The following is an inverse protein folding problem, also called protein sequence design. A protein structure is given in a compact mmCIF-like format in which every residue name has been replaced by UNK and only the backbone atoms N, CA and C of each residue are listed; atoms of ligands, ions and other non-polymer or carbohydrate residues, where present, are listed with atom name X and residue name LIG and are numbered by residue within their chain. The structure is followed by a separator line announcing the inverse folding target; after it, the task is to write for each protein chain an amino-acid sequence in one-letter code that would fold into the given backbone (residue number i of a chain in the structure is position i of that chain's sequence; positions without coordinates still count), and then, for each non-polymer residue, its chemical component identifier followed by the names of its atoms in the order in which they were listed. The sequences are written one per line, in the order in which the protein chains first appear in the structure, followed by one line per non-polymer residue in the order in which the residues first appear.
data_IF_733434002495
#
_entry.id   IF_733434002495
#
_cell.length_a   1.000
_cell.length_b   1.000
_cell.length_c   1.000
_cell.angle_alpha   90.00
_cell.angle_beta   90.00
_cell.angle_gamma   90.00
#
_symmetry.space_group_name_H-M   'P 1'
#
loop_
_entity.id
_entity.type
_entity.pdbx_description
1 polymer ?
#
# COMPACT_ATOMS: atom_id res chain seq x y z
N UNK A 1 -65.93 -1.69 49.03
CA UNK A 1 -65.77 -2.21 50.28
C UNK A 1 -66.28 -3.13 49.21
N UNK A 2 -65.31 -4.66 48.96
CA UNK A 2 -66.24 -5.96 49.45
C UNK A 2 -67.11 -6.44 49.57
N UNK A 3 -68.29 -6.87 49.26
CA UNK A 3 -69.05 -7.86 50.67
C UNK A 3 -68.46 -8.63 51.48
N UNK A 4 -68.49 -8.99 52.53
CA UNK A 4 -68.53 -9.98 53.62
C UNK A 4 -68.16 -11.32 52.82
N UNK A 5 -67.42 -12.20 52.54
CA UNK A 5 -67.04 -13.35 51.62
C UNK A 5 -66.96 -12.82 49.85
N UNK A 6 -67.28 -12.42 49.78
CA UNK A 6 -67.15 -11.65 48.34
C UNK A 6 -65.02 -11.82 47.73
N UNK A 7 -65.09 -11.70 46.21
CA UNK A 7 -64.14 -11.81 45.61
C UNK A 7 -64.02 -10.16 45.37
N UNK A 8 -62.41 -9.72 45.82
CA UNK A 8 -61.66 -8.16 45.68
C UNK A 8 -61.20 -8.35 43.99
N UNK A 9 -61.36 -7.42 43.09
CA UNK A 9 -60.89 -7.17 41.70
C UNK A 9 -59.76 -8.19 41.33
N UNK A 10 -58.92 -8.24 42.16
CA UNK A 10 -57.38 -8.61 41.94
C UNK A 10 -57.24 -9.77 42.55
N UNK A 11 -58.45 -10.28 43.19
CA UNK A 11 -58.76 -11.72 43.25
C UNK A 11 -59.30 -12.99 42.86
N UNK A 12 -60.12 -12.61 41.74
CA UNK A 12 -60.83 -13.03 40.49
C UNK A 12 -60.06 -14.26 39.97
N UNK A 13 -60.46 -15.41 40.14
CA UNK A 13 -59.36 -16.25 39.68
C UNK A 13 -60.05 -16.57 38.22
N UNK A 14 -58.51 -16.48 37.37
CA UNK A 14 -59.29 -17.06 35.48
C UNK A 14 -59.77 -17.95 35.41
N UNK A 15 -59.45 -19.37 35.91
CA UNK A 15 -60.59 -20.23 35.44
C UNK A 15 -61.09 -20.53 37.25
N UNK A 16 -62.73 -20.98 36.87
CA UNK A 16 -63.74 -21.62 37.84
C UNK A 16 -63.02 -23.02 38.46
N UNK A 17 -62.73 -22.53 39.68
CA UNK A 17 -62.71 -23.61 41.03
C UNK A 17 -63.83 -24.74 40.36
N UNK A 18 -63.30 -25.93 40.22
CA UNK A 18 -64.48 -27.43 39.95
C UNK A 18 -65.60 -27.24 40.75
N UNK A 19 -65.66 -26.91 42.09
CA UNK A 19 -66.93 -26.65 43.36
C UNK A 19 -67.71 -25.82 43.04
N UNK A 20 -67.24 -24.86 41.74
CA UNK A 20 -68.52 -23.59 41.32
C UNK A 20 -69.71 -24.16 40.64
N UNK A 21 -70.84 -23.67 41.18
CA UNK A 21 -71.92 -24.07 40.21
C UNK A 21 -71.86 -23.34 39.21
N UNK A 22 -73.00 -23.49 38.17
CA UNK A 22 -73.19 -23.05 36.42
C UNK A 22 -73.30 -21.61 36.39
N UNK A 23 -74.28 -21.26 37.41
CA UNK A 23 -73.91 -19.70 37.01
C UNK A 23 -73.07 -18.97 37.35
N UNK A 24 -72.33 -19.18 38.39
CA UNK A 24 -71.38 -18.82 39.08
C UNK A 24 -69.95 -18.74 37.86
N UNK A 25 -70.02 -20.02 36.85
CA UNK A 25 -69.39 -20.01 35.81
C UNK A 25 -69.22 -19.04 34.61
N UNK A 26 -71.10 -19.02 34.67
CA UNK A 26 -70.62 -18.09 33.33
C UNK A 26 -70.53 -16.75 33.87
N UNK A 27 -70.71 -15.95 34.60
CA UNK A 27 -70.75 -15.06 35.50
C UNK A 27 -69.24 -14.30 35.69
N UNK A 28 -68.29 -15.61 35.89
CA UNK A 28 -66.83 -15.39 35.81
C UNK A 28 -66.49 -15.41 34.26
N UNK A 29 -66.89 -15.87 33.46
CA UNK A 29 -66.86 -16.03 31.85
C UNK A 29 -66.87 -14.36 31.22
N UNK A 30 -68.36 -14.15 31.97
CA UNK A 30 -69.04 -12.52 31.49
C UNK A 30 -67.87 -11.66 31.67
N UNK A 31 -67.73 -11.43 33.44
CA UNK A 31 -66.63 -10.31 33.86
C UNK A 31 -65.11 -10.62 33.15
N UNK A 32 -64.38 -11.71 32.97
CA UNK A 32 -63.16 -11.66 32.17
C UNK A 32 -63.46 -11.26 30.66
N UNK A 33 -64.53 -11.40 30.04
CA UNK A 33 -64.83 -10.54 28.54
C UNK A 33 -64.81 -9.20 28.75
N UNK A 34 -65.39 -8.87 29.62
CA UNK A 34 -65.42 -7.31 30.18
C UNK A 34 -64.27 -7.35 30.12
N UNK A 35 -63.54 -7.13 31.39
CA UNK A 35 -62.29 -6.64 31.26
C UNK A 35 -61.31 -6.65 30.23
N UNK A 36 -61.18 -7.93 29.46
CA UNK A 36 -60.85 -7.90 28.27
C UNK A 36 -61.14 -6.92 27.23
N UNK A 37 -62.11 -6.56 27.17
CA UNK A 37 -62.71 -5.45 26.29
C UNK A 37 -62.43 -4.18 27.01
N UNK A 38 -62.22 -4.39 27.87
CA UNK A 38 -62.02 -2.72 28.80
C UNK A 38 -60.67 -2.68 28.44
N UNK A 39 -59.58 -3.39 28.97
CA UNK A 39 -58.30 -3.51 28.60
C UNK A 39 -57.92 -2.98 27.31
N UNK A 40 -58.71 -3.94 26.40
CA UNK A 40 -58.79 -3.24 24.47
C UNK A 40 -58.64 -1.88 24.63
N UNK A 41 -59.86 -1.44 24.91
CA UNK A 41 -60.06 -0.14 24.99
C UNK A 41 -59.15 1.33 25.26
N UNK A 42 -58.81 0.71 26.75
CA UNK A 42 -57.42 1.39 27.07
C UNK A 42 -56.21 1.33 26.51
N UNK A 43 -55.99 0.20 25.89
CA UNK A 43 -54.44 0.21 24.81
C UNK A 43 -55.04 0.75 23.83
N UNK A 44 -56.04 0.80 23.71
CA UNK A 44 -56.06 1.53 21.94
C UNK A 44 -56.21 3.09 22.06
N UNK A 45 -56.91 3.79 23.67
CA UNK A 45 -56.41 5.21 23.91
C UNK A 45 -55.09 5.54 24.07
N UNK A 46 -54.28 4.57 24.56
CA UNK A 46 -52.77 4.74 24.64
C UNK A 46 -52.41 4.42 23.38
N UNK A 47 -52.83 3.86 22.68
CA UNK A 47 -52.03 3.67 21.59
C UNK A 47 -52.04 5.09 20.40
N UNK A 48 -53.38 5.63 20.55
CA UNK A 48 -53.80 6.98 20.44
C UNK A 48 -52.78 7.86 20.68
N UNK A 49 -52.87 7.82 21.87
CA UNK A 49 -52.55 9.29 22.92
C UNK A 49 -50.87 8.87 23.04
N UNK A 50 -50.21 8.01 23.31
CA UNK A 50 -48.71 7.76 23.38
C UNK A 50 -48.24 8.78 22.74
N UNK A 51 -47.30 9.77 22.64
CA UNK A 51 -46.06 10.61 22.50
C UNK A 51 -45.26 9.88 21.70
N UNK A 52 -45.31 9.94 20.30
CA UNK A 52 -44.58 9.05 19.45
C UNK A 52 -42.98 9.73 19.50
N UNK A 53 -42.54 9.49 20.43
CA UNK A 53 -40.83 10.19 20.35
C UNK A 53 -39.89 9.56 19.45
N UNK A 54 -39.58 10.39 18.23
CA UNK A 54 -38.75 9.94 17.15
C UNK A 54 -37.67 9.98 17.73
N UNK A 55 -36.87 8.27 18.19
CA UNK A 55 -35.54 8.27 18.60
C UNK A 55 -34.97 8.16 16.87
N UNK A 56 -34.41 9.33 17.26
CA UNK A 56 -33.04 9.30 16.17
C UNK A 56 -32.79 8.22 15.74
N UNK A 57 -32.02 7.58 16.44
CA UNK A 57 -30.64 6.29 16.43
C UNK A 57 -31.06 4.97 15.93
N UNK A 58 -32.27 4.93 14.95
CA UNK A 58 -32.35 4.43 13.71
C UNK A 58 -31.35 4.92 12.40
N UNK A 59 -30.24 4.98 11.89
CA UNK A 59 -29.74 5.03 10.87
C UNK A 59 -30.38 4.32 9.40
N UNK A 60 -30.69 5.59 8.38
CA UNK A 60 -31.06 4.67 7.00
C UNK A 60 -29.95 3.31 6.61
N UNK A 61 -30.43 2.47 6.44
CA UNK A 61 -29.51 1.37 5.50
C UNK A 61 -28.83 1.85 3.81
N UNK A 62 -27.80 2.40 4.39
CA UNK A 62 -27.00 2.31 3.40
C UNK A 62 -26.21 1.16 2.37
N UNK A 63 -26.85 0.86 1.53
CA UNK A 63 -26.52 -0.49 0.83
C UNK A 63 -24.89 -0.35 0.09
N UNK A 64 -25.03 1.12 -0.06
CA UNK A 64 -23.55 1.45 -1.03
C UNK A 64 -22.71 1.58 -0.16
N UNK A 65 -22.52 1.49 1.15
CA UNK A 65 -21.69 1.97 2.10
C UNK A 65 -21.60 0.70 3.01
N UNK A 66 -20.17 0.43 2.62
CA UNK A 66 -19.99 -0.83 3.71
C UNK A 66 -18.82 -0.30 4.71
N UNK A 67 -19.78 -0.14 6.53
CA UNK A 67 -19.34 0.46 7.81
C UNK A 67 -18.19 -0.67 8.53
N UNK A 68 -17.08 -0.51 8.63
CA UNK A 68 -16.44 -1.51 9.51
C UNK A 68 -16.59 -1.24 10.69
N UNK A 69 -17.09 -2.16 11.61
CA UNK A 69 -17.32 -1.39 12.94
C UNK A 69 -16.89 -2.53 14.00
N UNK A 70 -15.94 -2.73 14.12
CA UNK A 70 -15.28 -3.24 15.84
C UNK A 70 -13.76 -3.13 16.18
N UNK A 71 -13.74 -4.04 17.19
CA UNK A 71 -12.12 -3.73 17.34
C UNK A 71 -10.93 -4.04 16.07
N UNK A 72 -10.99 -3.01 15.31
CA UNK A 72 -9.94 -3.38 14.40
C UNK A 72 -7.93 -2.90 14.44
N UNK A 73 -7.48 -4.05 14.73
CA UNK A 73 -5.98 -3.76 14.91
C UNK A 73 -6.03 -3.11 13.64
N UNK A 74 -5.56 -1.81 13.33
CA UNK A 74 -4.52 -1.44 12.80
C UNK A 74 -3.08 -1.78 12.87
N UNK A 75 -2.67 -2.95 12.17
CA UNK A 75 -1.49 -3.12 11.82
C UNK A 75 -0.66 -2.60 10.90
N UNK A 76 0.11 -1.40 11.03
CA UNK A 76 0.77 -0.93 10.33
C UNK A 76 1.80 -1.40 10.03
N UNK A 77 2.30 -1.75 8.76
CA UNK A 77 3.40 -2.40 8.16
C UNK A 77 4.67 -1.46 8.48
N UNK A 78 4.54 -0.21 9.37
CA UNK A 78 5.77 0.20 9.58
C UNK A 78 6.35 -0.28 10.34
N UNK A 79 7.79 -0.66 9.51
CA UNK A 79 9.24 -1.13 10.11
C UNK A 79 9.34 -0.70 11.08
N UNK A 80 9.63 -1.41 12.29
CA UNK A 80 10.19 -1.17 13.58
C UNK A 80 11.32 -0.42 12.88
N UNK A 81 11.75 0.70 13.01
CA UNK A 81 12.53 1.16 12.28
C UNK A 81 13.84 1.54 13.71
N UNK A 82 14.44 0.24 14.41
CA UNK A 82 15.56 0.05 15.35
C UNK A 82 17.27 1.20 15.07
N UNK A 83 16.03 2.18 15.83
CA UNK A 83 17.15 3.35 15.49
C UNK A 83 18.28 2.55 16.51
N UNK A 84 19.35 2.76 16.23
CA UNK A 84 20.70 1.84 16.39
C UNK A 84 20.65 3.26 17.77
N UNK A 85 20.27 2.53 18.87
CA UNK A 85 20.29 3.03 19.90
C UNK A 85 21.72 3.29 20.45
N UNK A 86 22.47 3.66 19.82
CA UNK A 86 24.22 4.44 20.25
C UNK A 86 24.49 5.00 19.60
N UNK A 87 24.41 6.34 19.48
CA UNK A 87 25.29 7.59 19.89
C UNK A 87 25.74 7.67 20.19
N UNK A 88 26.35 7.37 20.98
CA UNK A 88 27.30 7.64 22.30
C UNK A 88 28.33 6.21 22.47
N UNK A 89 29.62 6.42 22.36
CA UNK A 89 30.79 5.67 23.05
C UNK A 89 30.40 4.68 23.65
N UNK A 90 30.87 3.74 23.08
CA UNK A 90 31.39 2.20 23.67
C UNK A 90 31.69 1.58 22.40
N UNK A 91 32.78 0.80 22.02
CA UNK A 91 32.75 -0.31 21.16
C UNK A 91 32.35 -1.15 21.93
N UNK A 92 31.48 -2.03 21.89
CA UNK A 92 31.20 -3.63 22.34
C UNK A 92 31.27 -4.51 21.43
N UNK A 93 31.64 -5.91 21.43
CA UNK A 93 31.45 -7.05 20.79
C UNK A 93 30.22 -6.97 19.94
N UNK A 94 29.96 -7.04 18.89
CA UNK A 94 28.57 -7.49 18.29
C UNK A 94 27.75 -9.00 18.40
N UNK A 95 26.62 -8.46 18.99
CA UNK A 95 26.17 -9.90 19.74
C UNK A 95 26.01 -10.96 18.67
N UNK A 96 25.90 -12.69 18.60
CA UNK A 96 25.42 -12.96 17.46
C UNK A 96 23.91 -13.43 16.88
N UNK A 97 23.57 -12.64 16.86
CA UNK A 97 21.97 -12.84 17.03
C UNK A 97 21.62 -12.22 15.73
N UNK A 98 22.40 -10.59 15.53
CA UNK A 98 21.98 -10.53 14.08
C UNK A 98 22.08 -11.48 12.99
N UNK A 99 22.70 -12.53 12.57
CA UNK A 99 23.50 -13.10 11.74
C UNK A 99 22.17 -13.69 11.21
N UNK A 100 21.53 -14.39 12.05
CA UNK A 100 20.18 -15.27 12.09
C UNK A 100 19.47 -14.93 11.23
N UNK A 101 18.88 -13.70 11.86
CA UNK A 101 17.59 -12.79 11.50
C UNK A 101 17.64 -12.85 9.34
N UNK A 102 19.19 -11.96 9.49
CA UNK A 102 19.26 -11.70 7.91
C UNK A 102 19.68 -13.04 7.31
N UNK A 103 19.75 -13.86 7.84
CA UNK A 103 19.83 -15.11 6.47
C UNK A 103 18.69 -15.85 6.32
N UNK A 104 17.73 -15.91 7.32
CA UNK A 104 16.15 -15.87 6.75
C UNK A 104 15.81 -15.00 5.84
N UNK A 105 16.10 -13.73 6.21
CA UNK A 105 15.60 -12.66 5.07
C UNK A 105 15.90 -13.30 3.52
N UNK A 106 17.27 -13.44 3.50
CA UNK A 106 17.99 -13.78 2.63
C UNK A 106 17.63 -14.50 1.70
N UNK A 107 17.09 -15.62 2.33
CA UNK A 107 16.77 -17.01 1.87
C UNK A 107 15.77 -16.86 1.27
N UNK A 108 14.12 -16.50 1.88
CA UNK A 108 13.19 -15.91 1.77
C UNK A 108 13.33 -15.26 0.49
N UNK A 109 13.91 -14.00 0.21
CA UNK A 109 14.33 -13.41 -0.71
C UNK A 109 14.86 -14.48 -2.14
N UNK A 110 15.69 -14.83 -2.05
CA UNK A 110 15.96 -16.08 -2.39
C UNK A 110 15.05 -17.05 -3.46
N UNK A 111 14.66 -17.41 -2.50
CA UNK A 111 12.97 -17.99 -2.88
C UNK A 111 12.43 -17.84 -3.73
N UNK A 112 11.69 -16.55 -3.20
CA UNK A 112 10.63 -15.74 -3.92
C UNK A 112 11.76 -15.12 -5.60
N UNK A 113 12.33 -14.95 -5.33
CA UNK A 113 13.51 -14.35 -6.77
C UNK A 113 13.35 -16.13 -7.71
N UNK A 114 13.65 -16.73 -7.10
CA UNK A 114 13.45 -18.15 -8.02
C UNK A 114 12.57 -18.36 -8.61
N UNK A 115 11.74 -17.70 -8.09
CA UNK A 115 9.72 -18.36 -8.13
C UNK A 115 9.09 -17.57 -9.31
N UNK A 116 9.30 -16.11 -8.91
CA UNK A 116 9.04 -14.79 -9.54
C UNK A 116 9.71 -14.33 -10.75
N UNK A 117 11.10 -14.60 -10.46
CA UNK A 117 12.11 -13.90 -11.53
C UNK A 117 12.00 -12.38 -11.38
N UNK A 118 12.83 -11.98 -11.93
CA UNK A 118 13.09 -10.31 -12.01
C UNK A 118 11.73 -9.79 -13.45
N UNK A 119 10.81 -9.30 -12.66
CA UNK A 119 10.09 -8.44 -13.69
C UNK A 119 10.42 -6.81 -14.46
N UNK A 120 10.55 -6.51 -15.46
CA UNK A 120 10.48 -5.29 -16.09
C UNK A 120 9.28 -4.17 -15.82
N UNK A 121 9.52 -3.11 -16.42
CA UNK A 121 8.32 -2.18 -16.14
C UNK A 121 7.60 -2.71 -17.20
N UNK A 122 7.72 -2.88 -18.38
CA UNK A 122 6.77 -3.32 -19.43
C UNK A 122 6.42 -5.13 -19.08
N UNK A 123 5.23 -5.33 -19.11
CA UNK A 123 4.30 -7.06 -18.49
C UNK A 123 4.75 -7.70 -19.34
N UNK A 124 5.62 -7.69 -20.34
CA UNK A 124 6.15 -9.10 -21.17
C UNK A 124 7.93 -8.94 -21.03
N UNK A 125 8.53 -8.69 -20.16
CA UNK A 125 9.80 -9.18 -19.86
C UNK A 125 10.04 -9.35 -18.56
N UNK A 126 10.39 -10.73 -18.18
CA UNK A 126 10.72 -11.18 -17.09
C UNK A 126 12.17 -12.07 -17.56
N UNK A 127 12.66 -11.74 -16.74
CA UNK A 127 14.07 -12.37 -16.47
C UNK A 127 13.80 -13.53 -15.55
N UNK A 128 13.94 -15.18 -15.94
CA UNK A 128 13.79 -16.15 -15.58
C UNK A 128 15.07 -16.90 -15.45
N UNK A 129 15.10 -17.29 -14.00
CA UNK A 129 16.48 -18.03 -13.84
C UNK A 129 16.18 -19.70 -13.85
N UNK A 130 17.55 -20.08 -14.69
CA UNK A 130 17.47 -21.80 -14.67
C UNK A 130 17.97 -22.25 -13.04
N UNK A 131 18.80 -21.51 -12.52
CA UNK A 131 19.67 -21.89 -11.79
C UNK A 131 19.76 -20.76 -10.48
N UNK A 132 19.67 -21.26 -9.33
CA UNK A 132 20.59 -19.81 -8.57
C UNK A 132 20.65 -20.53 -7.25
N UNK A 133 21.81 -20.30 -7.38
CA UNK A 133 22.85 -21.44 -5.84
C UNK A 133 23.50 -20.32 -5.12
N UNK A 134 23.79 -20.59 -3.61
CA UNK A 134 24.39 -19.45 -2.62
C UNK A 134 25.45 -18.88 -3.15
N UNK A 135 26.47 -17.98 -3.18
CA UNK A 135 27.51 -17.59 -3.86
C UNK A 135 28.44 -17.12 -2.32
N UNK A 136 29.77 -17.96 -2.17
CA UNK A 136 30.50 -17.90 -1.05
C UNK A 136 31.01 -16.04 -1.02
N UNK A 137 30.17 -15.32 -1.06
CA UNK A 137 30.57 -13.64 -0.85
C UNK A 137 30.25 -12.59 0.22
N UNK A 138 31.24 -11.84 0.36
CA UNK A 138 31.12 -10.73 1.16
C UNK A 138 29.88 -10.18 0.81
N UNK A 139 29.12 -9.48 -0.30
CA UNK A 139 28.36 -8.84 -0.58
C UNK A 139 27.19 -9.95 -1.16
N UNK A 140 28.45 -10.78 -2.30
CA UNK A 140 27.09 -11.39 -3.20
C UNK A 140 26.95 -12.72 -2.18
N UNK A 141 25.07 -12.39 -2.14
CA UNK A 141 24.83 -13.53 -1.61
C UNK A 141 24.27 -14.97 -2.82
N UNK A 142 23.92 -14.77 -3.77
CA UNK A 142 23.90 -15.65 -4.84
C UNK A 142 24.11 -15.34 -6.24
N UNK A 143 25.03 -16.35 -7.08
CA UNK A 143 24.94 -16.68 -8.21
C UNK A 143 23.91 -17.37 -9.05
N UNK A 144 22.87 -16.66 -9.99
CA UNK A 144 21.75 -17.04 -11.10
C UNK A 144 22.48 -17.42 -12.25
N UNK A 145 22.08 -18.21 -12.97
CA UNK A 145 22.01 -18.54 -14.17
C UNK A 145 20.70 -18.14 -15.06
N UNK A 146 21.04 -17.54 -15.87
CA UNK A 146 19.44 -16.94 -16.84
C UNK A 146 19.69 -17.03 -18.46
N UNK A 147 19.09 -17.94 -18.71
CA UNK A 147 18.49 -18.15 -20.73
C UNK A 147 17.55 -16.91 -20.84
N UNK A 148 17.75 -16.47 -21.92
CA UNK A 148 17.37 -15.46 -22.62
C UNK A 148 17.35 -15.76 -23.83
N UNK A 149 16.67 -15.99 -24.87
CA UNK A 149 16.54 -16.23 -26.62
C UNK A 149 18.46 -16.27 -26.63
N UNK A 150 18.10 -18.08 -26.35
CA UNK A 150 19.45 -18.84 -26.88
C UNK A 150 20.91 -18.06 -26.17
N UNK A 151 21.26 -17.10 -25.11
CA UNK A 151 22.24 -16.97 -24.72
C UNK A 151 21.69 -17.12 -22.92
N UNK A 152 22.71 -17.58 -22.38
CA UNK A 152 23.33 -17.84 -21.52
C UNK A 152 23.95 -17.00 -20.77
N UNK A 153 23.61 -16.70 -19.47
CA UNK A 153 24.71 -15.48 -18.93
C UNK A 153 24.43 -15.61 -17.57
N UNK A 154 25.97 -15.47 -16.65
CA UNK A 154 25.62 -15.31 -15.07
C UNK A 154 25.38 -13.70 -14.66
N UNK A 155 24.73 -14.20 -14.03
CA UNK A 155 24.38 -12.87 -12.83
C UNK A 155 24.27 -12.71 -11.37
N UNK A 156 25.14 -12.10 -10.85
CA UNK A 156 25.42 -11.82 -9.24
C UNK A 156 24.44 -11.33 -8.69
N UNK A 157 23.70 -11.81 -7.29
CA UNK A 157 22.77 -11.30 -6.95
C UNK A 157 22.90 -10.65 -5.47
N UNK A 158 22.72 -9.68 -5.52
CA UNK A 158 23.00 -8.26 -4.06
C UNK A 158 21.88 -8.26 -3.69
N UNK A 159 21.66 -8.57 -2.09
CA UNK A 159 20.56 -8.40 -1.40
C UNK A 159 20.82 -7.02 -0.14
N UNK A 160 20.09 -5.88 -0.98
CA UNK A 160 20.41 -5.14 0.57
C UNK A 160 19.77 -5.71 1.91
N UNK A 161 19.88 -4.48 2.99
CA UNK A 161 19.40 -4.43 4.18
C UNK A 161 17.73 -4.73 4.34
N UNK A 162 17.16 -5.68 4.75
CA UNK A 162 15.69 -5.60 5.20
C UNK A 162 15.23 -4.26 5.92
N UNK A 163 15.79 -3.62 6.29
CA UNK A 163 15.64 -2.34 7.41
C UNK A 163 16.41 -1.28 6.87
N UNK A 164 16.25 -0.95 5.59
CA UNK A 164 17.14 0.04 5.03
C UNK A 164 17.01 1.10 3.39
N UNK A 165 18.31 1.71 3.53
CA UNK A 165 18.14 2.00 1.56
C UNK A 165 19.64 1.35 1.46
N UNK A 166 19.43 0.51 0.39
CA UNK A 166 20.79 -0.03 -0.43
C UNK A 166 21.84 1.29 -0.58
N UNK A 167 22.58 1.97 -0.07
CA UNK A 167 23.52 2.92 -0.88
C UNK A 167 24.89 2.15 -1.75
N UNK A 168 25.10 3.84 -2.38
CA UNK A 168 25.50 3.85 -3.85
C UNK A 168 27.21 2.60 -3.48
N UNK A 169 28.12 3.15 -2.10
CA UNK A 169 29.31 2.20 -2.04
C UNK A 169 28.80 0.84 -1.60
N UNK A 170 27.67 -0.04 -1.21
CA UNK A 170 27.25 -1.09 -1.33
C UNK A 170 27.22 -1.87 -2.50
N UNK A 171 26.27 -0.78 -3.57
CA UNK A 171 26.37 -1.49 -4.70
C UNK A 171 27.26 -1.23 -5.75
N UNK A 172 28.50 -0.35 -5.41
CA UNK A 172 30.12 -0.64 -6.07
C UNK A 172 30.53 -1.10 -5.31
N UNK A 173 30.66 -1.98 -4.32
CA UNK A 173 31.66 -2.84 -3.44
C UNK A 173 30.80 -4.13 -3.90
N UNK A 174 29.59 -5.05 -4.09
CA UNK A 174 28.89 -5.84 -4.95
C UNK A 174 29.73 -6.31 -6.47
N UNK A 175 29.44 -4.72 -7.22
CA UNK A 175 30.06 -4.75 -8.30
C UNK A 175 30.98 -4.94 -8.91
N UNK A 176 32.39 -4.68 -7.86
CA UNK A 176 33.62 -5.18 -7.81
C UNK A 176 33.98 -6.64 -7.80
N UNK A 177 32.89 -6.78 -6.95
CA UNK A 177 33.20 -8.37 -6.45
C UNK A 177 33.01 -9.34 -7.16
N UNK A 178 31.58 -8.94 -7.92
CA UNK A 178 30.52 -9.65 -9.09
C UNK A 178 31.43 -9.73 -10.50
N UNK A 179 32.34 -8.46 -10.25
CA UNK A 179 32.91 -8.41 -11.42
C UNK A 179 34.34 -9.14 -11.74
N UNK A 180 34.72 -9.51 -10.47
CA UNK A 180 36.33 -10.14 -9.74
C UNK A 180 35.95 -11.73 -10.36
N UNK A 181 34.51 -12.31 -9.82
CA UNK A 181 33.73 -13.53 -10.02
C UNK A 181 33.66 -13.92 -11.29
N UNK A 182 33.57 -12.91 -12.49
CA UNK A 182 33.20 -13.40 -13.85
C UNK A 182 31.98 -13.57 -14.24
N UNK A 183 30.73 -12.87 -13.43
CA UNK A 183 29.10 -12.63 -13.62
C UNK A 183 29.36 -11.08 -14.41
N UNK A 184 28.68 -11.71 -15.27
CA UNK A 184 27.67 -10.77 -17.11
C UNK A 184 26.61 -9.63 -16.29
N UNK A 185 26.27 -9.71 -15.01
CA UNK A 185 25.41 -8.57 -14.72
C UNK A 185 25.04 -8.51 -13.07
N UNK A 186 25.17 -7.53 -12.32
CA UNK A 186 24.42 -7.48 -11.07
C UNK A 186 23.33 -7.52 -11.16
N UNK A 187 22.62 -7.81 -10.52
CA UNK A 187 21.01 -7.57 -9.90
C UNK A 187 21.49 -7.20 -8.34
N UNK A 188 21.47 -6.20 -7.66
CA UNK A 188 21.28 -5.49 -6.41
C UNK A 188 19.56 -5.27 -6.60
N UNK A 189 19.12 -6.33 -5.23
CA UNK A 189 17.43 -6.40 -5.01
C UNK A 189 17.82 -5.43 -3.69
N UNK A 190 16.75 -4.46 -3.26
CA UNK A 190 16.31 -4.35 -2.19
C UNK A 190 15.19 -3.01 -1.89
N UNK A 191 14.46 -3.02 -1.10
CA UNK A 191 13.46 -2.43 -1.02
C UNK A 191 13.37 -0.91 -0.76
N UNK A 192 14.79 -0.17 -0.79
CA UNK A 192 14.68 1.24 -1.11
C UNK A 192 16.11 1.39 -1.44
N UNK A 193 16.43 2.30 -2.27
CA UNK A 193 17.58 3.23 -3.00
C UNK A 193 17.77 4.52 -2.43
N UNK A 194 18.82 4.98 -2.05
CA UNK A 194 19.48 5.96 -2.05
C UNK A 194 19.34 7.17 -2.80
N UNK A 195 19.00 8.22 -2.39
CA UNK A 195 19.24 9.24 -3.67
C UNK A 195 20.46 8.98 -4.71
N UNK A 196 21.61 8.77 -4.29
CA UNK A 196 22.96 8.61 -4.66
C UNK A 196 23.51 7.14 -5.71
N UNK A 197 22.61 6.42 -5.23
CA UNK A 197 22.75 5.27 -5.76
C UNK A 197 22.10 4.98 -7.18
N UNK A 198 21.07 5.73 -7.57
CA UNK A 198 20.20 5.69 -8.63
C UNK A 198 21.21 6.15 -9.51
N UNK A 199 22.50 6.73 -9.70
CA UNK A 199 23.05 6.90 -10.99
C UNK A 199 23.97 5.87 -11.43
N UNK A 200 24.01 4.52 -10.74
CA UNK A 200 24.81 3.80 -11.29
C UNK A 200 24.10 2.85 -11.71
N UNK A 201 24.46 2.67 -13.00
CA UNK A 201 23.71 1.55 -14.03
C UNK A 201 24.85 0.94 -14.54
N UNK A 202 26.17 0.84 -14.48
CA UNK A 202 27.14 0.11 -15.03
C UNK A 202 28.63 -0.16 -13.88
N UNK A 203 29.52 -1.09 -13.45
CA UNK A 203 30.61 -0.85 -13.09
C UNK A 203 31.68 -1.30 -14.38
N UNK A 204 32.41 -0.51 -15.16
CA UNK A 204 33.17 -0.71 -15.79
C UNK A 204 32.47 -2.19 -17.35
N UNK A 205 32.60 -3.26 -17.20
CA UNK A 205 31.70 -3.37 -18.49
C UNK A 205 30.59 -4.56 -17.61
N UNK A 206 30.44 -4.19 -16.51
CA UNK A 206 29.56 -5.16 -15.68
C UNK A 206 28.29 -4.24 -15.90
N UNK A 207 26.86 -4.65 -16.70
CA UNK A 207 25.90 -4.18 -16.34
C UNK A 207 24.93 -3.93 -14.50
N UNK A 208 24.06 -3.28 -13.81
CA UNK A 208 24.38 -3.41 -12.75
C UNK A 208 22.35 -2.94 -12.89
N UNK A 209 21.81 -4.21 -12.34
CA UNK A 209 20.32 -3.85 -12.16
C UNK A 209 19.88 -3.77 -11.10
N UNK A 210 18.92 -2.80 -10.70
CA UNK A 210 18.13 -2.44 -9.21
C UNK A 210 16.96 -3.15 -9.53
N UNK A 211 16.41 -4.01 -8.60
CA UNK A 211 14.91 -4.66 -8.83
C UNK A 211 15.08 -4.19 -7.37
N UNK A 212 13.62 -3.43 -7.29
CA UNK A 212 13.07 -2.81 -6.13
C UNK A 212 11.97 -4.28 -5.50
N UNK A 213 12.12 -4.45 -4.80
CA UNK A 213 11.37 -5.18 -3.76
C UNK A 213 10.46 -4.79 -2.87
N UNK A 214 8.55 -5.83 -2.94
CA UNK A 214 7.76 -5.66 -3.11
C UNK A 214 7.30 -5.54 -1.14
N UNK A 215 7.27 -4.49 -0.53
CA UNK A 215 6.93 -4.95 0.48
C UNK A 215 6.21 -6.16 1.23
N UNK A 216 5.39 -6.10 0.29
CA UNK A 216 4.78 -7.83 0.26
C UNK A 216 5.12 -8.73 0.37
N UNK A 217 6.45 -8.78 0.36
CA UNK A 217 7.02 -9.94 0.53
C UNK A 217 7.18 -10.25 1.97
N UNK A 218 7.06 -9.56 2.97
CA UNK A 218 6.74 -10.06 4.14
C UNK A 218 5.86 -10.55 4.68
N UNK A 219 4.27 -10.62 3.59
CA UNK A 219 3.19 -11.04 3.77
C UNK A 219 2.95 -11.89 2.90
N UNK A 220 4.24 -12.96 2.42
CA UNK A 220 4.17 -13.87 1.09
C UNK A 220 3.36 -14.94 2.01
N UNK A 221 3.51 -15.18 3.58
CA UNK A 221 2.73 -16.49 4.03
C UNK A 221 1.23 -16.36 4.05
N UNK A 222 1.12 -15.15 4.09
CA UNK A 222 -0.59 -14.58 4.46
C UNK A 222 -1.06 -14.15 3.05
N UNK A 223 -0.49 -14.15 1.92
CA UNK A 223 -1.62 -13.49 0.59
C UNK A 223 -1.17 -14.58 -0.44
N UNK A 224 -2.61 -14.74 -0.94
CA UNK A 224 -2.44 -15.68 -1.84
C UNK A 224 -1.45 -15.51 -2.82
N UNK A 225 -0.72 -16.75 -3.07
CA UNK A 225 0.36 -16.06 -4.27
C UNK A 225 -0.67 -16.51 -5.85
N UNK A 226 -1.21 -15.59 -6.12
CA UNK A 226 -2.13 -15.53 -7.39
C UNK A 226 -0.84 -15.65 -9.09
N UNK A 227 0.56 -15.56 -8.33
CA UNK A 227 1.46 -15.49 -9.54
C UNK A 227 1.40 -14.56 -10.31
N UNK A 228 0.43 -13.50 -9.50
CA UNK A 228 0.36 -12.08 -10.27
C UNK A 228 1.00 -11.01 -9.53
N UNK A 229 1.07 -11.11 -8.13
CA UNK A 229 2.25 -10.04 -7.57
C UNK A 229 3.66 -10.14 -8.38
N UNK A 230 3.99 -8.51 -8.58
CA UNK A 230 5.50 -8.69 -9.31
C UNK A 230 6.34 -8.34 -8.29
N UNK A 231 6.62 -9.49 -7.59
CA UNK A 231 7.52 -9.24 -6.07
C UNK A 231 8.68 -8.09 -6.35
N UNK A 232 9.92 -8.64 -7.99
CA UNK A 232 10.53 -8.08 -7.98
C UNK A 232 10.80 -7.24 -9.23
N UNK A 233 10.85 -6.39 -9.14
CA UNK A 233 10.45 -4.91 -10.56
C UNK A 233 11.89 -4.77 -10.85
N UNK A 234 12.57 -4.83 -11.82
CA UNK A 234 13.48 -3.71 -12.69
C UNK A 234 12.95 -2.08 -13.13
N UNK A 235 12.97 -1.05 -12.12
CA UNK A 235 13.14 0.34 -12.72
C UNK A 235 14.46 0.95 -13.28
N UNK A 236 14.35 1.90 -14.17
CA UNK A 236 15.32 2.84 -14.50
C UNK A 236 15.45 3.91 -14.00
N UNK A 237 15.18 5.14 -14.27
CA UNK A 237 15.78 6.46 -13.82
C UNK A 237 14.13 7.61 -14.52
N UNK A 238 13.99 8.14 -13.45
CA UNK A 238 13.27 9.27 -14.35
C UNK A 238 14.26 10.15 -15.15
N UNK A 239 13.61 9.78 -16.58
CA UNK A 239 14.13 11.03 -17.59
C UNK A 239 13.81 12.44 -17.61
N UNK A 240 14.46 13.42 -17.08
CA UNK A 240 14.08 14.53 -16.30
C UNK A 240 14.59 15.57 -17.10
N UNK A 241 14.16 16.72 -17.66
CA UNK A 241 14.33 18.03 -18.55
C UNK A 241 14.87 19.37 -17.42
N UNK A 242 15.33 20.11 -17.06
CA UNK A 242 15.47 21.25 -16.50
C UNK A 242 16.16 22.32 -17.09
N UNK A 243 15.29 23.49 -17.01
CA UNK A 243 15.56 25.08 -17.21
C UNK A 243 15.53 25.83 -16.16
N UNK A 244 15.98 27.09 -16.30
CA UNK A 244 15.48 28.38 -15.85
C UNK A 244 14.50 29.25 -16.90
N UNK A 245 13.51 29.69 -16.48
CA UNK A 245 12.65 30.61 -17.10
C UNK A 245 13.37 31.54 -17.23
N UNK A 246 12.50 32.57 -17.82
CA UNK A 246 13.00 33.96 -18.60
C UNK A 246 12.79 34.68 -16.91
N UNK A 247 12.30 34.50 -15.86
CA UNK A 247 12.98 35.40 -14.71
C UNK A 247 13.37 34.35 -13.67
N UNK A 248 14.57 33.67 -14.20
CA UNK A 248 15.21 32.95 -13.12
C UNK A 248 14.81 31.68 -12.25
N UNK A 249 13.59 30.82 -12.62
CA UNK A 249 12.79 30.64 -11.86
C UNK A 249 13.40 29.24 -12.68
N UNK A 250 12.93 27.91 -11.63
CA UNK A 250 13.49 26.63 -11.99
C UNK A 250 12.25 26.25 -13.12
N UNK A 251 12.02 25.38 -14.34
CA UNK A 251 11.13 25.04 -14.91
C UNK A 251 11.95 23.37 -14.69
N UNK A 252 10.59 21.90 -14.36
CA UNK A 252 10.94 20.72 -14.70
C UNK A 252 10.04 19.88 -15.74
N UNK A 253 10.58 19.18 -16.76
CA UNK A 253 9.86 18.16 -17.54
C UNK A 253 10.09 17.20 -17.51
N UNK A 254 9.16 16.16 -16.88
CA UNK A 254 9.27 14.61 -17.21
C UNK A 254 9.28 14.74 -18.99
N UNK A 255 10.25 13.72 -18.86
CA UNK A 255 10.42 13.14 -20.29
C UNK A 255 10.09 11.56 -20.67
N UNK A 256 10.19 11.10 -19.68
CA UNK A 256 9.72 9.88 -19.21
C UNK A 256 10.34 9.08 -18.17
N UNK A 257 10.35 7.19 -18.33
CA UNK A 257 11.05 6.91 -17.26
C UNK A 257 11.87 5.70 -18.35
N UNK A 258 13.14 5.80 -17.65
CA UNK A 258 14.29 4.93 -18.36
C UNK A 258 13.57 3.26 -18.01
N UNK A 259 14.10 2.60 -19.37
CA UNK A 259 13.68 0.89 -19.14
C UNK A 259 14.61 0.25 -19.30
N UNK A 260 15.36 -0.71 -18.76
CA UNK A 260 16.73 -1.30 -18.70
C UNK A 260 16.06 -2.50 -19.63
N UNK A 261 16.76 -2.59 -20.93
CA UNK A 261 16.56 -3.96 -22.14
C UNK A 261 18.02 -4.57 -21.63
N UNK A 262 17.99 -6.04 -20.90
CA UNK A 262 18.86 -7.04 -20.52
C UNK A 262 19.05 -7.45 -21.98
N UNK A 263 18.51 -7.56 -23.42
CA UNK A 263 19.05 -8.43 -24.01
C UNK A 263 20.24 -7.25 -24.89
N UNK A 264 20.38 -6.20 -24.62
CA UNK A 264 21.59 -5.20 -25.07
C UNK A 264 22.26 -4.84 -23.92
N UNK A 265 21.87 -4.76 -22.41
CA UNK A 265 22.40 -4.48 -21.27
C UNK A 265 22.66 -2.67 -21.50
N UNK A 266 21.63 -2.49 -22.33
CA UNK A 266 20.90 -1.30 -22.75
C UNK A 266 19.85 0.10 -21.80
N UNK A 267 20.03 0.55 -21.18
CA UNK A 267 18.39 1.58 -20.66
C UNK A 267 18.58 2.19 -22.03
N UNK A 268 17.39 2.47 -22.30
CA UNK A 268 16.22 2.93 -23.10
C UNK A 268 15.22 3.73 -22.48
N UNK A 269 15.00 5.39 -23.03
CA UNK A 269 13.93 5.59 -22.70
C UNK A 269 12.47 5.67 -22.90
N UNK A 270 12.05 5.37 -22.04
CA UNK A 270 10.08 5.07 -22.52
C UNK A 270 9.85 6.30 -22.57
N UNK A 271 8.50 6.47 -22.99
CA UNK A 271 7.75 7.55 -23.81
C UNK A 271 6.58 8.13 -22.32
N UNK A 272 6.46 9.03 -21.98
CA UNK A 272 5.78 9.27 -21.24
C UNK A 272 4.16 8.99 -20.77
N UNK A 273 3.89 7.52 -21.72
CA UNK A 273 2.57 6.89 -21.48
C UNK A 273 2.82 6.03 -20.77
N UNK A 274 3.91 5.72 -19.85
CA UNK A 274 4.13 4.51 -19.26
C UNK A 274 3.89 5.42 -17.45
N UNK A 275 3.95 6.74 -17.66
CA UNK A 275 3.76 7.28 -16.23
C UNK A 275 2.41 7.56 -15.81
N UNK A 276 1.87 6.84 -14.97
CA UNK A 276 0.88 7.48 -14.15
C UNK A 276 0.49 8.91 -13.90
N UNK A 277 1.75 9.03 -12.59
CA UNK A 277 1.67 10.63 -11.75
C UNK A 277 3.44 10.32 -11.77
N UNK A 278 3.34 11.73 -11.44
CA UNK A 278 4.81 12.41 -10.98
C UNK A 278 4.61 13.70 -9.81
N UNK A 279 5.88 13.99 -9.11
CA UNK A 279 6.18 14.75 -8.15
C UNK A 279 6.99 15.60 -7.81
N UNK A 280 7.04 16.66 -7.30
CA UNK A 280 8.40 17.29 -7.38
C UNK A 280 7.55 18.12 -6.00
N UNK A 281 9.51 17.46 -5.66
CA UNK A 281 9.81 18.16 -4.13
C UNK A 281 11.16 19.54 -4.48
N UNK A 282 10.21 20.47 -4.28
CA UNK A 282 10.79 21.69 -4.72
C UNK A 282 11.87 22.42 -3.42
N UNK A 283 12.51 21.72 -2.78
CA UNK A 283 13.27 22.15 -1.88
C UNK A 283 13.60 20.78 -0.67
N UNK A 284 14.31 19.91 -1.59
CA UNK A 284 14.71 18.87 -1.18
C UNK A 284 15.77 18.99 0.31
N UNK A 285 15.82 17.85 1.36
CA UNK A 285 16.32 18.49 2.46
C UNK A 285 17.51 17.07 2.49
N UNK A 286 16.89 15.49 1.75
CA UNK A 286 17.79 14.35 2.13
C UNK A 286 17.25 13.11 2.61
N UNK A 287 16.22 13.83 3.89
CA UNK A 287 15.55 12.52 4.32
C UNK A 287 14.05 12.59 4.07
N UNK A 288 13.62 13.33 3.92
CA UNK A 288 11.53 13.42 3.42
C UNK A 288 11.78 13.70 2.26
N UNK A 289 10.80 13.07 1.47
CA UNK A 289 10.17 13.72 0.10
C UNK A 289 8.92 14.73 0.26
N UNK A 290 8.63 15.70 0.06
CA UNK A 290 7.29 16.61 0.09
C UNK A 290 6.69 16.77 -1.05
N UNK A 291 5.66 16.28 -1.30
CA UNK A 291 4.58 16.19 -2.59
C UNK A 291 4.40 18.50 -2.58
N UNK A 292 5.17 18.95 -3.60
CA UNK A 292 4.78 20.16 -3.21
C UNK A 292 3.90 20.95 -5.06
N UNK A 293 4.77 19.79 -6.22
CA UNK A 293 4.02 20.07 -7.54
C UNK A 293 3.69 18.61 -7.67
N UNK A 294 1.90 18.34 -8.00
CA UNK A 294 1.68 16.82 -8.78
C UNK A 294 1.53 17.14 -10.15
N UNK A 295 1.53 16.18 -11.32
CA UNK A 295 0.89 16.17 -12.22
C UNK A 295 0.96 14.63 -12.40
N UNK A 296 0.10 14.40 -13.81
CA UNK A 296 -0.76 13.09 -14.06
C UNK A 296 -0.74 13.50 -15.52
N UNK A 297 -0.29 11.93 -15.83
CA UNK A 297 0.17 11.50 -17.41
C UNK A 297 -0.79 10.18 -18.06
N UNK A 298 -2.03 10.31 -16.77
CA UNK A 298 -2.59 9.13 -16.89
C UNK A 298 -3.63 8.77 -18.50
N UNK A 299 -2.93 7.56 -18.94
CA UNK A 299 -4.38 6.66 -20.15
C UNK A 299 -5.49 6.72 -19.20
N UNK A 300 -6.69 6.62 -19.94
CA UNK A 300 -7.95 6.11 -19.24
C UNK A 300 -8.94 7.17 -18.89
N UNK A 301 -8.45 8.34 -19.15
CA UNK A 301 -9.41 9.56 -18.04
C UNK A 301 -9.87 9.30 -16.68
N UNK A 302 -8.55 9.17 -15.48
CA UNK A 302 -9.05 9.36 -14.18
C UNK A 302 -10.20 9.78 -13.83
N UNK A 303 -10.41 11.15 -14.53
CA UNK A 303 -11.60 12.44 -14.59
C UNK A 303 -13.18 11.47 -14.06
N UNK A 304 -13.28 10.30 -15.29
CA UNK A 304 -14.38 9.86 -15.21
C UNK A 304 -15.05 8.94 -14.05
N UNK A 305 -13.66 8.21 -13.58
CA UNK A 305 -13.78 7.72 -12.50
C UNK A 305 -14.56 8.14 -11.22
N UNK A 306 -12.98 8.94 -10.97
CA UNK A 306 -13.16 9.79 -10.15
C UNK A 306 -14.25 10.66 -9.39
N UNK A 307 -14.95 11.24 -10.35
CA UNK A 307 -15.71 11.62 -10.46
C UNK A 307 -17.45 11.10 -10.25
N UNK A 308 -17.38 9.95 -10.41
CA UNK A 308 -18.28 9.20 -10.30
C UNK A 308 -18.46 8.09 -8.76
N UNK A 309 -16.71 8.39 -8.29
CA UNK A 309 -16.62 7.79 -6.63
C UNK A 309 -16.81 8.73 -5.93
N UNK A 310 -16.40 9.98 -6.38
CA UNK A 310 -16.55 11.21 -5.12
C UNK A 310 -17.90 11.71 -4.91
N UNK A 311 -18.57 11.50 -6.06
CA UNK A 311 -19.95 12.30 -6.37
C UNK A 311 -20.08 13.85 -6.09
N UNK A 312 -18.95 14.39 -6.40
CA UNK A 312 -18.61 15.68 -5.90
C UNK A 312 -18.42 16.81 -8.10
N UNK A 313 -18.85 17.45 -7.98
CA UNK A 313 -18.28 18.42 -9.00
C UNK A 313 -16.98 18.94 -8.44
N UNK A 314 -16.34 18.29 -9.67
CA UNK A 314 -14.59 18.72 -9.64
C UNK A 314 -14.77 19.69 -10.73
N UNK A 315 -13.80 20.89 -10.18
CA UNK A 315 -13.41 21.89 -11.55
C UNK A 315 -12.43 21.11 -12.68
N UNK A 316 -12.74 21.03 -13.75
CA UNK A 316 -12.75 20.75 -14.99
C UNK A 316 -11.08 21.51 -15.22
N UNK A 317 -11.09 23.08 -15.38
CA UNK A 317 -9.94 24.06 -15.49
C UNK A 317 -8.75 23.76 -14.64
N UNK A 318 -9.03 23.38 -12.97
CA UNK A 318 -8.25 23.11 -12.23
C UNK A 318 -7.52 21.33 -12.43
N UNK A 319 -8.40 20.77 -12.93
CA UNK A 319 -7.82 19.03 -13.30
C UNK A 319 -6.99 19.33 -14.59
N UNK A 320 -7.56 19.66 -15.65
CA UNK A 320 -7.12 19.77 -17.02
C UNK A 320 -5.48 20.86 -16.59
N UNK A 321 -5.27 21.71 -15.71
CA UNK A 321 -3.77 22.05 -15.40
C UNK A 321 -2.99 21.15 -14.76
N UNK A 322 -3.67 19.34 -13.56
CA UNK A 322 -2.97 18.88 -13.82
C UNK A 322 -2.09 17.61 -14.57
N UNK A 323 -2.98 17.46 -15.79
CA UNK A 323 -2.49 16.83 -17.11
C UNK A 323 -1.36 17.52 -17.49
N UNK A 324 -0.17 17.08 -17.05
CA UNK A 324 1.07 18.09 -17.82
C UNK A 324 2.33 17.46 -17.45
N UNK A 325 3.14 17.74 -18.74
CA UNK A 325 4.65 17.32 -18.40
C UNK A 325 5.75 18.26 -17.74
N UNK A 326 5.23 19.48 -18.11
CA UNK A 326 5.83 20.26 -17.47
C UNK A 326 5.29 21.07 -16.34
N UNK A 327 6.44 21.85 -15.31
CA UNK A 327 6.29 22.02 -13.97
C UNK A 327 5.49 23.09 -13.81
N UNK A 328 5.21 23.62 -12.81
CA UNK A 328 5.12 25.48 -12.61
C UNK A 328 6.30 25.64 -12.41
N UNK A 329 6.87 27.07 -12.43
CA UNK A 329 8.04 27.57 -12.18
C UNK A 329 8.07 27.46 -11.03
N UNK A 330 8.78 26.77 -10.54
CA UNK A 330 9.63 27.46 -9.11
C UNK A 330 10.84 28.05 -8.15
N UNK A 331 10.97 28.58 -7.01
CA UNK A 331 12.48 29.22 -7.09
C UNK A 331 13.34 28.17 -6.72
N UNK A 332 14.64 28.86 -6.83
CA UNK A 332 15.60 28.26 -6.54
C UNK A 332 15.55 27.54 -4.71
N UNK A 333 16.23 26.04 -4.90
CA UNK A 333 15.52 25.86 -3.61
C UNK A 333 16.67 26.16 -2.64
N UNK A 334 15.98 26.51 -1.40
CA UNK A 334 17.35 26.70 -0.13
C UNK A 334 17.96 25.92 0.23
N UNK A 335 17.50 24.15 -0.19
CA UNK A 335 18.68 23.46 0.29
C UNK A 335 19.50 23.54 -0.74
N UNK A 336 19.65 24.31 -2.02
CA UNK A 336 20.51 23.86 -3.69
C UNK A 336 19.85 22.75 -4.14
N UNK A 337 18.51 21.47 -3.79
CA UNK A 337 18.22 20.53 -4.46
C UNK A 337 16.81 20.58 -4.26
N UNK A 338 16.54 19.83 -5.46
CA UNK A 338 14.92 19.38 -5.51
C UNK A 338 14.71 17.66 -6.33
N UNK A 339 13.76 17.03 -5.79
CA UNK A 339 13.52 15.88 -5.94
C UNK A 339 12.55 15.44 -7.50
N UNK A 340 12.63 14.79 -8.12
CA UNK A 340 11.38 14.33 -8.81
C UNK A 340 11.28 13.04 -8.48
N UNK A 341 9.99 12.65 -8.30
CA UNK A 341 9.45 11.17 -7.96
C UNK A 341 8.40 11.05 -9.31
N UNK A 342 8.86 9.92 -9.98
CA UNK A 342 7.50 9.51 -11.14
C UNK A 342 7.21 8.20 -10.20
N UNK A 343 5.73 7.89 -10.65
CA UNK A 343 4.83 6.86 -10.42
C UNK A 343 4.73 5.95 -11.84
N UNK A 344 4.66 4.93 -11.60
CA UNK A 344 3.84 4.48 -12.84
C UNK A 344 2.38 3.99 -12.88
N UNK A 345 2.06 2.76 -13.98
CA UNK A 345 0.34 2.50 -13.99
C UNK A 345 0.49 1.43 -12.95
N UNK A 346 1.53 1.03 -12.58
CA UNK A 346 1.28 -0.31 -11.86
C UNK A 346 1.71 0.25 -10.02
N UNK A 347 1.91 1.47 -9.91
CA UNK A 347 2.16 1.61 -8.19
C UNK A 347 3.26 1.92 -8.07
N UNK A 348 4.30 2.06 -8.74
CA UNK A 348 5.26 1.57 -8.31
C UNK A 348 6.35 3.33 -8.74
N UNK A 349 7.09 3.45 -7.85
CA UNK A 349 7.53 4.78 -7.43
C UNK A 349 9.22 4.78 -7.65
N UNK A 350 9.76 5.93 -8.74
CA UNK A 350 11.07 5.87 -8.54
C UNK A 350 11.60 7.67 -8.56
N UNK A 351 12.32 7.77 -8.06
CA UNK A 351 12.91 9.26 -7.31
C UNK A 351 14.26 9.96 -7.86
N UNK A 352 14.56 10.76 -8.33
CA UNK A 352 15.60 11.93 -9.06
C UNK A 352 15.73 12.27 -7.99
N UNK A 353 17.25 13.07 -7.59
CA UNK A 353 17.83 13.86 -6.91
C UNK A 353 18.66 14.63 -8.08
N UNK A 354 18.36 16.84 -8.32
CA UNK A 354 19.05 17.17 -9.12
C UNK A 354 19.53 18.12 -7.94
N UNK A 355 21.14 18.63 -8.40
CA UNK A 355 21.73 19.68 -7.67
C UNK A 355 21.50 21.39 -8.24
N UNK A 356 21.64 22.34 -7.96
CA UNK A 356 21.32 23.12 -8.74
C UNK A 356 22.00 24.45 -8.55
#
# INVERSE_FOLDING_TARGET
TAPANGFMEWEIPRQAPERWPQPARDTLAAFWQARINRQREIDRSIAQKADVEYLYDRPYEDKSKVRVTGPFTVESLSPHRMIPAYAGDAAGPAEPGQDFVNQDFVNMVLENLKSAGVHQSDRAGRLSFTAMDGWPGDYICAGGTYEQDDRAGRAAIFIGPEFGSVTRADIEAAAREAHAAGFDLLIACGFNFDAHSSDISRLGPLPILKARINPDLHMAADLMNTGTGNLFVVFGEPDIRWDFDADGRIVVEVLGVDVFEPKTGQVRASGKGDIAAWFIDTDYDGESFFVRHAGFMGANDPYKSLKTSLKAEIDEEAWATLYRDKSRPFARPSTGRFAVKVINHFGDEVMKVFRV
#
